data_IF_936181195980
#
_entry.id   IF_936181195980
#
_cell.length_a   1.000
_cell.length_b   1.000
_cell.length_c   1.000
_cell.angle_alpha   90.00
_cell.angle_beta   90.00
_cell.angle_gamma   90.00
#
_symmetry.space_group_name_H-M   'P 1'
#
loop_
_entity.id
_entity.type
_entity.pdbx_description
1 polymer ?
#
# COMPACT_ATOMS: atom_id res chain seq x y z
N UNK A 1 -14.73 35.47 19.72
CA UNK A 1 -16.58 34.27 18.78
C UNK A 1 -15.37 34.24 17.77
N UNK A 2 -14.11 33.37 17.82
CA UNK A 2 -13.01 32.75 16.98
C UNK A 2 -12.71 31.64 17.76
N UNK A 3 -13.60 30.25 18.19
CA UNK A 3 -13.51 28.66 18.34
C UNK A 3 -14.26 28.17 17.44
N UNK A 4 -14.79 28.53 16.62
CA UNK A 4 -15.46 27.98 15.35
C UNK A 4 -14.42 27.06 14.31
N UNK A 5 -14.31 25.66 15.13
CA UNK A 5 -13.96 24.59 13.67
C UNK A 5 -12.87 24.64 13.16
N UNK A 6 -11.54 24.55 13.37
CA UNK A 6 -10.80 23.36 12.92
C UNK A 6 -10.98 22.05 13.31
N UNK A 7 -12.38 21.25 13.20
CA UNK A 7 -12.00 19.83 12.91
C UNK A 7 -12.17 19.97 11.75
N UNK A 8 -10.98 19.45 10.94
CA UNK A 8 -10.54 18.93 10.22
C UNK A 8 -10.66 17.74 11.13
N UNK A 9 -12.06 16.73 10.82
CA UNK A 9 -12.18 15.29 11.26
C UNK A 9 -11.65 14.56 10.05
N UNK A 10 -9.84 14.01 10.42
CA UNK A 10 -9.55 13.02 9.35
C UNK A 10 -9.69 11.91 9.81
N UNK A 11 -11.04 11.91 8.85
CA UNK A 11 -12.32 10.47 9.36
C UNK A 11 -10.96 10.02 8.12
N UNK A 12 -10.10 9.18 8.77
CA UNK A 12 -9.54 8.55 7.83
C UNK A 12 -9.98 6.87 7.68
N UNK A 13 -10.41 7.68 5.93
CA UNK A 13 -11.40 6.35 5.39
C UNK A 13 -10.49 4.99 5.17
N UNK A 14 -11.92 4.24 5.68
CA UNK A 14 -11.46 2.80 5.58
C UNK A 14 -11.03 2.66 3.83
N UNK A 15 -10.16 1.60 3.71
CA UNK A 15 -10.04 0.86 2.41
C UNK A 15 -10.10 -0.37 2.68
N UNK A 16 -9.73 -0.65 1.56
CA UNK A 16 -9.64 -2.30 1.14
C UNK A 16 -8.55 -2.84 1.44
N UNK A 17 -8.20 -3.42 2.34
CA UNK A 17 -6.81 -4.05 2.74
C UNK A 17 -6.47 -5.33 2.33
N UNK A 18 -5.72 -5.99 1.25
CA UNK A 18 -5.40 -7.14 0.99
C UNK A 18 -4.05 -7.54 1.84
N UNK A 19 -3.68 -8.17 2.71
CA UNK A 19 -2.81 -8.56 3.07
C UNK A 19 -2.12 -9.83 2.20
N UNK A 20 -0.72 -9.63 2.07
CA UNK A 20 -0.19 -10.55 1.09
C UNK A 20 0.97 -10.92 1.96
N UNK A 21 1.89 -10.51 3.16
CA UNK A 21 2.72 -11.04 4.21
C UNK A 21 2.44 -10.87 5.12
N UNK A 22 2.32 -11.52 6.52
CA UNK A 22 1.99 -11.35 7.87
C UNK A 22 3.48 -11.35 8.43
N UNK A 23 3.60 -10.98 9.32
CA UNK A 23 4.58 -10.52 10.06
C UNK A 23 4.30 -12.02 11.25
N UNK A 24 5.61 -11.80 12.02
CA UNK A 24 5.28 -13.09 13.09
C UNK A 24 4.52 -12.45 14.48
N UNK A 25 4.27 -11.47 14.49
CA UNK A 25 3.00 -10.68 15.31
C UNK A 25 1.63 -11.39 14.67
N UNK A 26 1.36 -11.45 13.38
CA UNK A 26 0.26 -11.20 13.02
C UNK A 26 0.14 -9.97 12.50
N UNK A 27 0.50 -9.15 12.26
CA UNK A 27 0.38 -7.80 11.69
C UNK A 27 0.78 -8.04 10.49
N UNK A 28 -0.02 -6.68 9.02
CA UNK A 28 0.58 -6.98 8.15
C UNK A 28 2.23 -6.78 7.74
N UNK A 29 3.19 -7.38 7.29
CA UNK A 29 4.40 -7.11 6.84
C UNK A 29 4.81 -6.10 5.30
N UNK A 30 3.33 -6.88 4.18
CA UNK A 30 3.53 -6.60 3.05
C UNK A 30 1.60 -6.23 2.95
N UNK A 31 1.32 -5.75 1.98
CA UNK A 31 -0.29 -5.81 2.07
C UNK A 31 -0.26 -4.50 0.69
N UNK A 32 -1.44 -4.56 0.22
CA UNK A 32 -2.03 -3.17 -0.70
C UNK A 32 -2.92 -2.85 -0.29
N UNK A 33 -3.34 -1.37 -0.44
CA UNK A 33 -4.67 -1.07 0.39
C UNK A 33 -5.10 -0.35 -1.34
N UNK A 34 -6.60 0.09 -1.42
CA UNK A 34 -7.28 0.16 -2.29
C UNK A 34 -8.45 1.27 -1.66
N UNK A 35 -8.21 2.50 -2.25
CA UNK A 35 -9.24 3.71 -1.34
C UNK A 35 -10.34 3.24 -2.72
N UNK A 36 -11.76 3.26 -2.03
CA UNK A 36 -12.53 3.46 -2.54
C UNK A 36 -12.95 4.43 -3.22
N UNK A 37 -14.06 4.42 -4.11
CA UNK A 37 -14.28 5.66 -5.19
C UNK A 37 -12.79 6.42 -5.76
N UNK A 38 -11.58 5.95 -5.95
CA UNK A 38 -10.60 5.62 -6.25
C UNK A 38 -10.33 5.10 -7.38
N UNK A 39 -10.21 5.53 -8.90
CA UNK A 39 -10.09 5.60 -9.99
C UNK A 39 -8.50 5.06 -9.94
N UNK A 40 -8.14 3.77 -10.42
CA UNK A 40 -6.72 3.17 -10.44
C UNK A 40 -6.34 2.69 -11.74
N UNK A 41 -5.64 3.18 -12.25
CA UNK A 41 -4.65 3.07 -13.48
C UNK A 41 -3.98 1.17 -13.50
N UNK A 42 -4.62 0.85 -14.76
CA UNK A 42 -3.93 -0.47 -14.76
C UNK A 42 -2.89 -0.51 -16.09
N UNK A 43 -3.43 0.15 -17.37
CA UNK A 43 -2.63 -0.02 -18.66
C UNK A 43 -3.19 1.21 -19.15
N UNK A 44 -2.79 1.44 -20.25
CA UNK A 44 -3.26 2.96 -21.12
C UNK A 44 -4.77 2.23 -21.67
N UNK A 45 -5.13 1.51 -21.84
CA UNK A 45 -6.91 0.70 -21.94
C UNK A 45 -7.40 0.51 -21.15
N UNK A 46 -7.04 -0.17 -19.65
CA UNK A 46 -7.37 -0.62 -18.69
C UNK A 46 -7.33 0.21 -16.93
N UNK A 47 -8.36 0.42 -16.80
CA UNK A 47 -8.63 1.16 -15.38
C UNK A 47 -9.41 0.23 -14.67
N UNK A 48 -9.81 0.58 -12.98
CA UNK A 48 -10.68 -0.05 -12.38
C UNK A 48 -10.48 0.56 -10.69
N UNK A 49 -11.97 0.56 -10.57
CA UNK A 49 -12.41 1.43 -9.53
C UNK A 49 -13.08 0.42 -8.11
N UNK A 50 -12.87 0.87 -7.35
CA UNK A 50 -13.66 -0.20 -6.08
C UNK A 50 -14.83 0.76 -5.25
N UNK A 51 -15.69 0.17 -5.07
CA UNK A 51 -16.56 0.80 -3.91
C UNK A 51 -17.43 -0.68 -3.14
N UNK A 52 -17.82 -0.61 -1.96
CA UNK A 52 -18.81 -0.86 -1.31
C UNK A 52 -19.92 -0.59 -0.71
N UNK A 53 -20.66 -1.70 -0.37
CA UNK A 53 -21.80 -1.14 1.00
C UNK A 53 -21.57 -2.78 2.18
N UNK A 54 -21.42 -2.07 2.80
CA UNK A 54 -21.18 -3.17 4.18
C UNK A 54 -19.74 -4.38 3.61
N UNK A 55 -20.52 -5.36 3.88
CA UNK A 55 -19.39 -6.25 3.37
C UNK A 55 -19.09 -6.84 1.46
N UNK A 56 -20.47 -6.22 0.80
CA UNK A 56 -19.89 -6.07 -0.50
C UNK A 56 -19.09 -5.17 -1.33
N UNK A 57 -18.55 -5.90 -1.74
CA UNK A 57 -17.32 -5.17 -2.32
C UNK A 57 -17.89 -5.35 -4.18
N UNK A 58 -17.66 -3.91 -5.17
CA UNK A 58 -18.06 -4.06 -6.37
C UNK A 58 -16.61 -3.44 -6.63
N UNK A 59 -16.28 -4.33 -7.84
CA UNK A 59 -15.06 -3.66 -8.78
C UNK A 59 -15.85 -2.73 -10.03
N UNK A 60 -15.88 -2.06 -10.21
CA UNK A 60 -15.95 -1.28 -11.61
C UNK A 60 -14.28 -1.15 -13.12
N UNK A 61 -14.88 -2.54 -13.86
CA UNK A 61 -14.07 -2.35 -14.56
C UNK A 61 -14.09 -1.64 -15.77
N UNK A 62 -12.84 -0.42 -16.51
CA UNK A 62 -13.26 0.13 -17.63
C UNK A 62 -12.13 -0.54 -19.06
N UNK A 63 -12.96 -0.82 -19.80
CA UNK A 63 -11.83 -0.89 -21.01
C UNK A 63 -11.91 -0.02 -21.64
N UNK A 64 -10.63 0.22 -22.85
CA UNK A 64 -10.41 1.23 -23.62
C UNK A 64 -10.50 2.43 -23.13
N UNK A 65 -10.27 2.71 -21.33
CA UNK A 65 -9.69 3.80 -20.84
C UNK A 65 -8.94 3.86 -19.38
N UNK A 66 -8.10 4.64 -19.37
CA UNK A 66 -7.25 4.42 -18.24
C UNK A 66 -8.05 5.13 -16.96
N UNK A 67 -8.42 6.22 -17.09
CA UNK A 67 -9.62 7.27 -16.57
C UNK A 67 -10.82 6.67 -15.78
N UNK A 68 -11.57 5.67 -15.39
CA UNK A 68 -12.64 4.99 -15.24
C UNK A 68 -13.74 5.90 -15.96
N UNK A 69 -13.60 5.48 -17.18
CA UNK A 69 -14.69 6.65 -18.15
C UNK A 69 -14.69 5.48 -19.26
N UNK A 70 -16.51 5.45 -20.15
CA UNK A 70 -16.83 4.52 -20.76
C UNK A 70 -16.46 3.15 -20.57
N UNK A 71 -17.15 1.95 -21.28
CA UNK A 71 -16.86 0.54 -21.42
C UNK A 71 -17.19 -0.21 -19.87
N UNK A 72 -18.12 0.24 -18.88
CA UNK A 72 -18.26 -0.14 -17.60
C UNK A 72 -18.74 -1.32 -17.83
N UNK A 73 -17.70 -2.40 -16.97
CA UNK A 73 -18.14 -3.44 -16.60
C UNK A 73 -18.11 -3.64 -14.97
N UNK A 74 -19.06 -4.07 -13.85
CA UNK A 74 -19.44 -4.43 -12.89
C UNK A 74 -19.04 -5.39 -12.22
N UNK A 75 -18.63 -6.20 -11.08
CA UNK A 75 -18.81 -7.46 -10.82
C UNK A 75 -18.57 -6.75 -9.06
N UNK A 76 -19.63 -7.65 -8.37
CA UNK A 76 -19.89 -8.01 -7.00
C UNK A 76 -19.92 -8.79 -6.60
N UNK A 77 -19.13 -8.94 -5.14
CA UNK A 77 -18.53 -9.81 -4.69
C UNK A 77 -19.15 -9.93 -2.96
N UNK A 78 -18.57 -10.83 -2.43
CA UNK A 78 -18.76 -10.56 -0.57
C UNK A 78 -17.26 -10.76 -0.45
N UNK A 79 -16.77 -9.62 0.18
CA UNK A 79 -15.13 -9.71 1.20
C UNK A 79 -14.99 -11.12 1.40
N UNK A 80 -15.67 -11.78 1.74
CA UNK A 80 -15.38 -13.46 2.57
C UNK A 80 -15.56 -14.47 1.48
N UNK A 81 -16.02 -13.84 -0.03
CA UNK A 81 -16.36 -15.01 -0.82
C UNK A 81 -14.71 -15.44 -1.39
N UNK A 82 -14.71 -17.28 -1.69
CA UNK A 82 -13.46 -17.41 -2.63
C UNK A 82 -13.81 -16.86 -3.82
N UNK A 83 -14.21 -16.83 -4.47
CA UNK A 83 -14.15 -16.01 -6.05
C UNK A 83 -13.75 -14.36 -5.91
N UNK A 84 -13.90 -13.65 -4.59
CA UNK A 84 -13.51 -12.76 -4.57
C UNK A 84 -12.01 -12.90 -4.37
N UNK A 85 -11.48 -13.50 -3.42
CA UNK A 85 -10.32 -13.54 -2.78
C UNK A 85 -9.21 -14.19 -4.10
N UNK A 86 -9.55 -15.14 -5.16
CA UNK A 86 -9.37 -15.51 -6.29
C UNK A 86 -9.22 -14.24 -7.29
N UNK A 87 -9.90 -12.99 -7.23
CA UNK A 87 -9.74 -11.83 -8.23
C UNK A 87 -8.55 -10.89 -7.29
N UNK A 88 -8.42 -10.85 -5.84
CA UNK A 88 -7.77 -9.97 -5.76
C UNK A 88 -6.46 -9.91 -5.07
N UNK A 89 -6.24 -11.61 -5.03
CA UNK A 89 -4.66 -12.10 -4.39
C UNK A 89 -4.07 -12.82 -5.56
N UNK A 90 -2.96 -13.01 -5.07
CA UNK A 90 -2.20 -14.17 -6.52
C UNK A 90 -2.84 -15.56 -6.36
N UNK A 91 -2.77 -16.09 -7.17
CA UNK A 91 -3.12 -17.75 -7.14
C UNK A 91 -2.44 -18.21 -6.53
N UNK A 92 -0.86 -17.54 -6.32
CA UNK A 92 -0.17 -18.59 -5.36
C UNK A 92 -0.49 -18.24 -4.21
N UNK A 93 -1.30 -17.31 -3.39
CA UNK A 93 -1.40 -16.77 -2.04
C UNK A 93 -2.76 -17.03 -1.60
N UNK A 94 -3.43 -17.79 -2.43
CA UNK A 94 -4.88 -17.85 -2.06
C UNK A 94 -5.59 -18.08 -0.78
N UNK A 95 -4.71 -19.31 0.38
CA UNK A 95 -4.41 -19.35 1.51
C UNK A 95 -4.59 -18.63 3.02
N UNK A 96 -3.24 -17.59 1.97
CA UNK A 96 -2.35 -16.95 3.27
C UNK A 96 -3.52 -15.71 2.87
N UNK A 97 -3.67 -15.55 1.79
CA UNK A 97 -4.39 -13.97 1.50
C UNK A 97 -5.20 -13.60 2.18
N UNK A 98 -5.34 -12.85 3.20
CA UNK A 98 -6.66 -11.88 3.94
C UNK A 98 -6.67 -10.60 3.63
N UNK A 99 -8.42 -10.58 3.23
CA UNK A 99 -8.94 -9.08 2.74
C UNK A 99 -9.39 -8.43 3.69
N UNK A 100 -9.55 -7.27 4.29
CA UNK A 100 -10.08 -6.82 5.43
C UNK A 100 -11.13 -5.64 4.61
N UNK A 101 -11.79 -4.42 5.26
CA UNK A 101 -12.21 -3.56 5.33
C UNK A 101 -11.73 -2.53 6.63
N UNK A 102 -10.73 -2.18 6.68
CA UNK A 102 -10.21 -2.00 7.46
C UNK A 102 -8.79 -0.16 7.35
N UNK A 103 -8.40 0.29 8.02
CA UNK A 103 -7.78 0.81 8.38
C UNK A 103 -6.68 0.75 7.33
N UNK A 104 -5.77 1.12 6.36
CA UNK A 104 -4.09 1.11 6.25
C UNK A 104 -3.42 0.99 6.75
N UNK A 105 -2.46 -0.10 7.26
CA UNK A 105 -1.57 -0.34 8.11
C UNK A 105 -0.22 1.07 8.03
N UNK A 106 0.31 1.19 9.26
CA UNK A 106 1.35 1.83 8.58
C UNK A 106 2.52 1.50 7.83
N UNK A 107 3.36 1.76 7.03
CA UNK A 107 4.32 1.52 6.05
C UNK A 107 5.23 2.66 6.15
N UNK A 108 6.16 1.90 5.79
CA UNK A 108 7.72 2.37 5.54
C UNK A 108 8.02 3.01 4.53
N UNK A 109 7.67 2.40 3.44
CA UNK A 109 7.27 2.90 1.98
C UNK A 109 6.48 1.61 0.96
N UNK A 110 6.57 2.13 -0.26
CA UNK A 110 5.53 1.32 -1.26
C UNK A 110 6.48 1.39 -2.59
N UNK A 111 5.65 -0.01 -3.36
CA UNK A 111 6.13 0.53 -4.96
C UNK A 111 4.99 0.03 -5.90
N UNK A 112 4.46 1.13 -6.88
CA UNK A 112 3.48 1.23 -7.81
C UNK A 112 3.45 -0.17 -8.84
N UNK A 113 2.09 -0.57 -8.83
CA UNK A 113 1.82 -2.05 -9.92
C UNK A 113 1.28 -1.21 -11.20
N UNK A 114 2.01 -1.14 -12.03
CA UNK A 114 1.36 -1.17 -13.24
C UNK A 114 1.57 -0.11 -14.18
N UNK A 115 2.38 0.62 -13.38
CA UNK A 115 2.80 2.14 -14.48
C UNK A 115 4.25 1.42 -15.39
N UNK A 116 3.99 1.71 -17.07
CA UNK A 116 4.36 0.96 -17.87
C UNK A 116 5.21 2.20 -18.30
N UNK A 117 5.08 3.22 -17.79
CA UNK A 117 5.96 4.34 -17.94
C UNK A 117 6.68 5.12 -17.91
N UNK A 118 8.11 5.49 -18.68
CA UNK A 118 9.61 5.16 -17.85
C UNK A 118 9.55 6.38 -17.13
N UNK A 119 8.47 7.32 -16.69
CA UNK A 119 8.49 8.52 -16.15
C UNK A 119 7.34 8.54 -14.64
N UNK A 120 6.98 7.64 -14.83
CA UNK A 120 5.86 7.20 -13.47
C UNK A 120 4.43 8.27 -13.57
N UNK A 121 4.14 8.82 -15.14
CA UNK A 121 2.35 9.79 -15.07
C UNK A 121 1.63 9.66 -14.68
N UNK A 122 1.16 8.10 -13.68
CA UNK A 122 0.65 7.68 -13.44
C UNK A 122 0.93 6.92 -11.95
N UNK A 123 1.83 7.50 -11.05
CA UNK A 123 2.09 7.40 -10.12
C UNK A 123 1.19 7.39 -8.65
N UNK A 124 0.49 8.15 -8.89
CA UNK A 124 -0.89 8.85 -8.06
C UNK A 124 -2.25 7.65 -8.29
N UNK A 125 -2.22 7.27 -9.12
CA UNK A 125 -3.39 6.47 -9.45
C UNK A 125 -3.35 4.89 -9.71
N UNK A 126 -1.72 4.47 -9.69
CA UNK A 126 -1.04 3.30 -9.80
C UNK A 126 -2.00 2.50 -8.40
N UNK A 127 -2.08 0.88 -8.61
CA UNK A 127 -2.04 0.02 -7.72
C UNK A 127 -0.79 -0.11 -6.91
N UNK A 128 -0.61 0.14 -5.60
CA UNK A 128 0.34 -0.03 -4.77
C UNK A 128 0.80 -1.41 -3.76
N UNK A 129 2.05 -2.09 -3.25
CA UNK A 129 2.41 -2.64 -2.40
C UNK A 129 3.22 -1.96 -1.83
N UNK A 130 2.74 -2.14 -0.05
CA UNK A 130 3.13 -1.52 1.11
C UNK A 130 3.91 -2.32 1.63
N UNK A 131 4.70 -1.66 2.13
CA UNK A 131 5.96 -2.00 3.28
C UNK A 131 5.95 -2.00 4.75
N UNK A 132 6.31 -2.52 5.63
CA UNK A 132 6.47 -2.46 6.74
C UNK A 132 7.91 -3.01 7.61
N UNK A 133 8.33 -2.30 8.60
CA UNK A 133 9.27 -2.76 9.30
C UNK A 133 9.24 -3.80 10.05
N UNK A 134 8.40 -4.75 10.29
CA UNK A 134 7.77 -5.86 10.32
C UNK A 134 8.54 -7.04 10.47
N UNK A 135 8.83 -7.70 11.10
CA UNK A 135 9.65 -9.26 11.22
C UNK A 135 8.92 -10.12 10.66
N UNK A 136 9.14 -10.97 9.01
CA UNK A 136 8.04 -12.05 8.66
C UNK A 136 9.37 -13.27 8.55
N UNK A 137 8.39 -14.31 8.24
CA UNK A 137 9.16 -15.51 7.73
C UNK A 137 9.22 -15.17 6.35
N UNK A 138 10.71 -15.37 5.61
CA UNK A 138 10.49 -15.10 4.32
C UNK A 138 10.93 -16.42 3.34
N UNK A 139 11.66 -17.27 4.57
CA UNK A 139 11.90 -18.69 3.83
C UNK A 139 11.72 -19.68 5.15
N UNK A 140 11.93 -21.08 4.82
CA UNK A 140 11.63 -21.96 5.66
C UNK A 140 12.49 -21.83 7.26
N UNK A 141 13.37 -21.18 7.09
CA UNK A 141 14.49 -21.03 8.42
C UNK A 141 15.01 -19.68 8.33
N UNK A 142 14.45 -18.59 7.52
CA UNK A 142 14.66 -17.37 8.17
C UNK A 142 13.96 -16.05 7.67
N UNK A 143 13.92 -15.41 8.52
CA UNK A 143 12.95 -14.07 8.98
C UNK A 143 13.61 -13.09 8.41
N UNK A 144 12.78 -11.86 7.53
CA UNK A 144 13.12 -10.93 7.10
C UNK A 144 12.50 -9.66 7.37
N UNK A 145 13.00 -8.37 7.37
CA UNK A 145 11.91 -7.58 7.39
C UNK A 145 12.99 -6.19 6.33
N UNK A 146 11.89 -5.33 6.23
CA UNK A 146 12.13 -4.06 5.37
C UNK A 146 12.72 -2.95 6.24
N UNK A 147 13.65 -1.96 5.61
CA UNK A 147 14.57 -1.03 6.29
C UNK A 147 14.30 0.15 5.23
N UNK A 148 14.41 1.58 5.75
CA UNK A 148 14.68 2.62 4.86
C UNK A 148 15.89 2.90 5.99
N UNK A 149 16.77 2.89 4.94
CA UNK A 149 18.30 3.82 5.39
C UNK A 149 19.05 4.33 3.92
N UNK A 150 19.03 5.54 4.91
CA UNK A 150 20.15 6.76 3.53
C UNK A 150 19.28 6.69 2.11
N UNK A 151 17.96 6.51 1.91
CA UNK A 151 17.19 6.86 0.66
C UNK A 151 17.32 5.46 0.11
N UNK A 152 17.30 4.61 0.53
CA UNK A 152 17.47 3.29 -0.10
C UNK A 152 16.36 2.39 0.88
N UNK A 153 16.01 1.50 -0.22
CA UNK A 153 15.05 0.31 1.05
C UNK A 153 15.75 -0.86 1.21
N UNK A 154 16.08 -1.43 1.70
CA UNK A 154 16.65 -2.80 2.26
C UNK A 154 15.73 -3.84 2.69
N UNK A 155 16.30 -5.22 2.01
CA UNK A 155 15.86 -6.29 3.11
C UNK A 155 16.66 -7.20 3.39
N UNK A 156 16.42 -7.03 5.01
CA UNK A 156 17.27 -7.83 5.82
C UNK A 156 16.88 -8.85 6.18
N UNK A 157 18.19 -9.93 6.12
CA UNK A 157 17.78 -11.09 6.96
C UNK A 157 18.21 -11.79 8.38
N UNK A 158 17.51 -12.75 8.67
CA UNK A 158 17.90 -13.00 10.18
C UNK A 158 17.78 -14.72 10.40
N UNK A 159 18.47 -15.15 10.99
CA UNK A 159 18.33 -16.83 11.71
C UNK A 159 17.16 -16.90 12.25
N UNK A 160 16.20 -15.80 13.04
CA UNK A 160 15.29 -16.11 14.15
C UNK A 160 14.39 -14.72 13.98
N UNK A 161 13.05 -14.80 14.37
CA UNK A 161 12.31 -14.20 14.77
C UNK A 161 12.35 -13.17 15.21
N UNK A 162 13.34 -12.79 16.04
CA UNK A 162 13.31 -11.33 16.67
C UNK A 162 13.82 -10.02 15.46
N UNK A 163 14.29 -10.39 14.65
CA UNK A 163 14.71 -9.86 13.32
C UNK A 163 16.15 -8.52 14.15
N UNK A 164 16.67 -9.13 15.30
CA UNK A 164 17.62 -8.30 15.79
C UNK A 164 18.75 -7.68 14.83
N UNK A 165 18.88 -6.28 15.07
CA UNK A 165 19.94 -6.19 13.93
C UNK A 165 21.41 -6.34 14.04
N UNK A 166 21.96 -6.41 15.76
CA UNK A 166 22.87 -6.84 16.15
C UNK A 166 23.39 -8.96 15.56
N UNK A 167 21.93 -9.55 14.81
CA UNK A 167 21.91 -10.82 14.47
C UNK A 167 21.77 -10.40 12.95
N UNK A 168 21.71 -9.86 12.05
CA UNK A 168 21.54 -9.55 10.67
C UNK A 168 22.66 -10.36 10.35
N UNK A 169 21.99 -11.05 9.10
CA UNK A 169 22.77 -12.11 8.32
C UNK A 169 23.31 -11.27 7.24
N UNK A 170 22.20 -10.79 6.32
CA UNK A 170 22.20 -10.02 5.08
C UNK A 170 21.70 -8.72 5.13
N UNK A 171 22.43 -7.50 4.38
CA UNK A 171 21.38 -6.18 4.29
C UNK A 171 21.12 -6.03 2.93
N UNK A 172 20.78 -6.09 2.41
CA UNK A 172 20.62 -6.42 0.71
C UNK A 172 19.61 -5.12 0.03
N UNK A 173 20.29 -4.44 -0.52
CA UNK A 173 19.56 -3.36 -1.72
C UNK A 173 18.71 -3.61 -2.38
N UNK A 174 17.38 -3.21 -2.47
CA UNK A 174 16.36 -2.87 -2.70
C UNK A 174 15.87 -2.09 -4.03
N UNK A 175 15.39 -1.25 -3.64
CA UNK A 175 15.77 -0.19 -4.49
C UNK A 175 15.90 1.31 -3.84
N UNK A 176 16.01 2.32 -4.91
CA UNK A 176 16.03 3.72 -4.22
C UNK A 176 14.80 4.28 -3.79
N UNK A 177 14.63 5.16 -2.79
CA UNK A 177 13.06 5.75 -2.47
C UNK A 177 13.47 7.00 -3.95
N UNK A 178 12.11 7.72 -3.60
CA UNK A 178 11.54 8.55 -4.38
C UNK A 178 11.91 8.79 -5.78
N UNK A 179 11.68 7.88 -6.10
CA UNK A 179 12.55 6.75 -7.98
C UNK A 179 11.35 6.57 -8.96
N UNK A 180 11.31 6.55 -9.96
CA UNK A 180 10.92 5.97 -10.97
C UNK A 180 11.73 4.71 -10.82
N UNK A 181 11.81 3.63 -11.22
CA UNK A 181 12.52 2.64 -11.93
C UNK A 181 11.41 1.53 -12.42
N UNK A 182 12.32 1.19 -13.81
CA UNK A 182 11.29 0.20 -14.15
C UNK A 182 9.97 0.66 -14.61
N UNK A 183 9.87 1.74 -14.95
CA UNK A 183 8.22 1.72 -15.14
C UNK A 183 7.44 2.15 -13.33
N UNK A 184 8.14 1.61 -12.77
CA UNK A 184 7.31 2.02 -11.25
C UNK A 184 8.04 3.04 -10.45
N UNK A 185 6.75 3.67 -9.88
CA UNK A 185 7.20 4.67 -8.64
C UNK A 185 7.46 4.01 -7.59
N UNK A 186 8.56 4.56 -6.76
CA UNK A 186 8.90 3.54 -5.86
C UNK A 186 9.77 4.90 -4.21
N UNK A 187 8.84 4.88 -3.88
CA UNK A 187 8.56 5.83 -2.46
C UNK A 187 8.81 5.22 -1.13
N UNK A 188 9.84 5.38 -0.29
CA UNK A 188 9.97 5.78 1.33
C UNK A 188 9.46 6.37 1.94
N UNK A 189 9.19 6.20 3.11
CA UNK A 189 8.53 7.21 4.62
C UNK A 189 7.38 7.16 4.40
N UNK A 190 6.65 7.03 6.08
CA UNK A 190 5.45 7.60 6.25
C UNK A 190 5.56 8.95 5.97
N UNK A 191 5.22 10.09 5.22
CA UNK A 191 5.18 11.50 5.79
C UNK A 191 5.31 11.99 7.60
N UNK A 192 6.23 11.85 7.63
CA UNK A 192 6.60 12.19 9.23
C UNK A 192 5.43 13.18 9.56
N UNK A 193 4.65 12.97 9.95
CA UNK A 193 3.22 13.91 10.46
C UNK A 193 4.08 15.19 12.13
N UNK A 194 5.74 14.91 11.73
CA UNK A 194 6.34 16.03 12.92
C UNK A 194 6.42 16.96 12.06
N UNK A 195 7.17 16.65 10.57
CA UNK A 195 7.21 18.26 9.27
C UNK A 195 6.05 18.51 9.49
N UNK A 196 4.65 18.27 9.21
CA UNK A 196 3.38 19.00 9.17
C UNK A 196 3.53 19.42 10.54
N UNK A 197 3.86 18.66 11.16
CA UNK A 197 3.49 20.20 12.88
C UNK A 197 4.63 20.93 12.99
N UNK A 198 5.31 20.79 12.29
CA UNK A 198 6.45 21.97 12.31
C UNK A 198 6.89 23.08 11.43
N UNK A 199 5.43 22.72 9.90
CA UNK A 199 5.21 23.57 9.12
C UNK A 199 4.06 24.09 9.72
N UNK A 200 3.08 23.90 10.31
CA UNK A 200 2.12 24.29 10.56
C UNK A 200 1.99 25.24 12.03
N UNK A 201 3.18 24.79 12.86
CA UNK A 201 4.20 25.39 14.10
C UNK A 201 4.49 26.99 13.88
N UNK A 202 5.23 26.79 12.30
CA UNK A 202 5.84 27.99 12.03
C UNK A 202 4.89 29.11 11.43
N UNK A 203 4.39 28.67 10.80
CA UNK A 203 2.66 29.24 10.21
C UNK A 203 2.14 30.47 11.55
N UNK A 204 1.52 29.13 12.45
CA UNK A 204 1.22 29.93 13.68
C UNK A 204 1.68 30.75 14.51
N UNK A 205 3.36 30.97 14.53
CA UNK A 205 4.40 32.01 14.91
C UNK A 205 4.56 32.70 13.98
N UNK A 206 4.17 33.03 12.96
CA UNK A 206 4.82 34.07 11.61
C UNK A 206 3.54 35.02 11.66
N UNK A 207 1.94 34.43 11.62
CA UNK A 207 0.50 35.03 11.73
C UNK A 207 0.47 35.43 13.12
#
# INVERSE_FOLDING_TARGET
MLCFILFISVVMSKTLVVEVQKSVDGDSAMFMSYEFDKCYYTDEFESQMFTHDGDQITIDYYAESSSCSRNKKSETFNLNDKKFKEEICDESEEDDCAVEIKKAPKHIGFKGEGDNDDNCSHRDDTIRLYYTDKCFKCSDDKYCNYEVDNGWMYLNKYPNDKCNSKERTKHEQKWECDKCNDGTMQQCGTISTMILFVVFAIFALIL
#
